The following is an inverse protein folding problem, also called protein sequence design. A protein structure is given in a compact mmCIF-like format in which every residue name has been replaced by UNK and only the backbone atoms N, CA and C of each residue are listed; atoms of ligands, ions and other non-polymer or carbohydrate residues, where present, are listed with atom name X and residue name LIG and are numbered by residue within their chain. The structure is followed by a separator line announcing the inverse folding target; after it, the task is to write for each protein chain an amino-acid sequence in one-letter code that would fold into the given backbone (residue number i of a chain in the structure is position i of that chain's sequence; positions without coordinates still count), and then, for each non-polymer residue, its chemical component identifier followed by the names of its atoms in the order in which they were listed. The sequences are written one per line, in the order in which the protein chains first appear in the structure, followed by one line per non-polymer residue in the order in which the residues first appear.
data_IF_012254360825
#
_entry.id   IF_012254360825
#
_cell.length_a   1.000
_cell.length_b   1.000
_cell.length_c   1.000
_cell.angle_alpha   90.00
_cell.angle_beta   90.00
_cell.angle_gamma   90.00
#
_symmetry.space_group_name_H-M   'P 1'
#
loop_
_entity.id
_entity.type
_entity.pdbx_description
1 polymer ?
#
# COMPACT_ATOMS: atom_id res chain seq x y z
N UNK A 1 34.48 -36.25 9.27
CA UNK A 1 33.68 -35.76 8.23
C UNK A 1 32.76 -35.02 8.57
N UNK A 2 32.96 -33.80 8.88
CA UNK A 2 31.96 -32.57 9.49
C UNK A 2 31.27 -32.14 7.99
N UNK A 3 29.82 -32.15 8.46
CA UNK A 3 29.23 -31.53 7.43
C UNK A 3 28.61 -30.39 7.62
N UNK A 4 28.76 -28.94 7.06
CA UNK A 4 28.34 -27.85 7.38
C UNK A 4 27.04 -28.04 6.89
N UNK A 5 25.80 -27.62 7.42
CA UNK A 5 23.98 -27.34 6.88
C UNK A 5 24.04 -26.20 7.29
N UNK A 6 24.40 -25.35 5.40
CA UNK A 6 23.77 -24.12 5.55
C UNK A 6 22.42 -24.34 5.29
N UNK A 7 21.69 -23.36 6.49
CA UNK A 7 20.47 -23.05 6.26
C UNK A 7 19.56 -22.23 4.81
N UNK A 8 18.59 -21.90 3.80
CA UNK A 8 18.26 -21.31 3.10
C UNK A 8 17.61 -20.34 3.73
N UNK A 9 18.02 -19.06 3.30
CA UNK A 9 16.97 -18.25 4.10
C UNK A 9 15.39 -18.08 3.28
N UNK A 10 14.41 -18.83 4.16
CA UNK A 10 13.08 -18.77 3.17
C UNK A 10 12.13 -17.66 3.64
N UNK A 11 11.49 -17.09 2.61
CA UNK A 11 11.31 -15.91 2.18
C UNK A 11 9.73 -15.40 3.81
N UNK A 12 9.71 -16.52 4.74
CA UNK A 12 9.03 -16.22 5.94
C UNK A 12 9.62 -15.43 6.47
N UNK A 13 11.08 -15.17 6.38
CA UNK A 13 12.14 -14.20 7.45
C UNK A 13 11.49 -12.75 7.50
N UNK A 14 11.23 -12.27 6.21
CA UNK A 14 11.27 -11.23 5.41
C UNK A 14 9.95 -10.53 6.02
N UNK A 15 8.63 -10.95 6.64
CA UNK A 15 7.23 -10.52 7.16
C UNK A 15 7.60 -9.89 8.41
N UNK A 16 8.72 -11.09 9.28
CA UNK A 16 8.18 -10.44 10.67
C UNK A 16 9.47 -9.50 10.85
N UNK A 17 10.92 -9.45 9.86
CA UNK A 17 11.93 -8.41 10.31
C UNK A 17 11.71 -7.32 9.83
N UNK A 18 10.65 -7.04 8.74
CA UNK A 18 9.76 -5.56 8.62
C UNK A 18 9.31 -4.86 9.45
N UNK A 19 8.93 -5.32 10.93
CA UNK A 19 7.65 -5.09 11.54
C UNK A 19 8.68 -5.19 13.04
N UNK A 20 9.91 -5.56 13.43
CA UNK A 20 10.78 -5.61 14.42
C UNK A 20 11.80 -4.23 14.14
N UNK A 21 11.91 -3.46 12.98
CA UNK A 21 12.84 -2.11 12.60
C UNK A 21 11.40 -1.05 13.39
N UNK A 22 10.19 -1.24 13.38
CA UNK A 22 9.75 0.03 13.44
C UNK A 22 9.12 0.23 15.30
N UNK A 23 10.07 -0.41 16.01
CA UNK A 23 9.48 -0.56 17.35
C UNK A 23 10.31 -0.38 18.41
N UNK A 24 11.79 1.29 18.15
CA UNK A 24 12.50 1.80 18.52
C UNK A 24 12.86 3.15 17.69
N UNK A 25 11.77 3.82 17.69
CA UNK A 25 12.78 5.28 17.82
C UNK A 25 12.02 6.14 18.42
N UNK A 26 13.13 7.03 19.56
CA UNK A 26 13.34 7.92 20.19
C UNK A 26 13.44 8.94 19.12
N UNK A 27 11.48 9.84 19.27
CA UNK A 27 11.58 11.39 18.66
C UNK A 27 12.99 12.30 18.90
N UNK A 28 13.60 12.92 18.30
CA UNK A 28 13.81 14.09 18.77
C UNK A 28 14.02 15.20 17.22
N UNK A 29 13.23 16.37 18.22
CA UNK A 29 12.65 17.27 17.19
C UNK A 29 13.94 18.14 15.99
N UNK A 30 13.47 18.37 15.51
CA UNK A 30 14.38 19.91 14.38
C UNK A 30 13.57 19.99 13.19
N UNK A 31 12.95 20.97 12.98
CA UNK A 31 12.28 21.27 11.83
C UNK A 31 13.38 21.56 10.52
N UNK A 32 12.75 21.14 9.04
CA UNK A 32 13.70 21.76 8.10
C UNK A 32 13.13 22.41 7.38
N UNK A 33 13.17 23.58 6.54
CA UNK A 33 13.00 24.34 5.54
C UNK A 33 13.30 23.88 4.24
N UNK A 34 12.60 24.10 3.47
CA UNK A 34 12.20 23.99 2.06
C UNK A 34 12.48 25.25 1.06
N UNK A 35 13.65 25.38 0.51
CA UNK A 35 13.37 26.76 -0.57
C UNK A 35 12.90 25.98 -1.82
N UNK A 36 12.09 26.98 -2.82
CA UNK A 36 11.32 26.80 -3.93
C UNK A 36 12.57 27.23 -5.21
N UNK A 37 12.23 26.42 -5.70
CA UNK A 37 13.21 26.41 -7.03
C UNK A 37 11.88 26.50 -8.02
N UNK A 38 12.45 27.68 -9.27
CA UNK A 38 11.93 28.29 -10.13
C UNK A 38 12.26 28.14 -11.88
N UNK A 39 11.63 27.62 -12.46
CA UNK A 39 11.60 27.14 -14.01
C UNK A 39 10.62 27.77 -14.84
N UNK A 40 12.06 28.23 -15.85
CA UNK A 40 11.56 29.13 -16.87
C UNK A 40 10.87 28.35 -18.22
N UNK A 41 10.17 29.49 -18.39
CA UNK A 41 8.69 28.82 -20.00
C UNK A 41 10.05 29.49 -20.91
N UNK A 42 10.02 28.45 -22.07
CA UNK A 42 10.50 28.71 -23.34
C UNK A 42 9.60 28.31 -24.44
N UNK A 43 9.22 29.37 -25.22
CA UNK A 43 8.14 29.19 -26.14
C UNK A 43 9.24 28.86 -27.70
N UNK A 44 8.29 27.82 -28.63
CA UNK A 44 8.45 27.94 -29.63
C UNK A 44 7.49 28.08 -30.74
N UNK A 45 7.30 29.11 -31.29
CA UNK A 45 5.92 28.88 -32.50
C UNK A 45 6.34 27.92 -33.75
N UNK A 46 6.06 27.46 -34.64
CA UNK A 46 5.26 27.93 -35.57
C UNK A 46 4.32 26.52 -36.43
N UNK A 47 3.27 27.61 -37.30
CA UNK A 47 2.52 27.13 -38.59
C UNK A 47 1.41 25.91 -38.50
N UNK A 48 0.39 25.69 -38.53
CA UNK A 48 -0.98 25.70 -39.59
C UNK A 48 -0.33 25.02 -40.80
N UNK A 49 -1.47 23.97 -40.74
CA UNK A 49 -2.14 23.32 -42.00
C UNK A 49 -3.05 22.88 -41.85
N UNK A 50 -3.93 23.07 -42.64
CA UNK A 50 -5.68 22.37 -42.82
C UNK A 50 -5.83 20.92 -43.42
N UNK A 51 -6.48 20.90 -42.52
CA UNK A 51 -7.84 19.89 -42.71
C UNK A 51 -7.92 18.84 -43.85
N UNK A 52 -7.90 17.60 -43.70
CA UNK A 52 -8.55 16.23 -44.43
C UNK A 52 -8.92 15.11 -44.18
N UNK A 53 -10.03 14.57 -44.34
CA UNK A 53 -10.56 13.84 -43.25
C UNK A 53 -9.98 12.35 -43.22
N UNK A 54 -10.47 11.54 -41.81
CA UNK A 54 -9.84 10.11 -41.50
C UNK A 54 -9.98 8.92 -42.61
N UNK A 55 -8.81 8.39 -42.61
CA UNK A 55 -8.86 7.38 -43.30
C UNK A 55 -8.61 5.78 -41.88
N UNK A 56 -9.47 5.21 -42.18
CA UNK A 56 -9.48 4.03 -40.83
C UNK A 56 -7.95 3.38 -40.80
N UNK A 57 -7.33 3.37 -40.35
CA UNK A 57 -6.42 2.80 -39.43
C UNK A 57 -6.78 1.38 -39.35
N UNK A 58 -5.93 0.32 -39.92
CA UNK A 58 -5.94 -1.04 -39.50
C UNK A 58 -5.69 -0.73 -38.17
N UNK A 59 -5.77 -2.02 -37.65
CA UNK A 59 -4.90 -2.84 -35.71
C UNK A 59 -3.60 -2.73 -36.03
N UNK A 60 -2.84 -2.04 -35.62
CA UNK A 60 -1.66 -2.43 -35.28
C UNK A 60 -1.18 -3.56 -34.62
N UNK A 61 -1.00 -4.67 -34.87
CA UNK A 61 0.11 -5.86 -34.19
C UNK A 61 0.91 -5.44 -34.10
N UNK A 62 1.62 -4.23 -33.08
CA UNK A 62 3.24 -4.38 -32.80
C UNK A 62 2.79 -6.02 -32.30
N UNK A 63 4.99 -5.98 -31.83
CA UNK A 63 4.88 -7.17 -31.30
C UNK A 63 4.51 -7.05 -29.39
N UNK A 64 3.80 -8.38 -29.32
CA UNK A 64 3.03 -8.38 -27.94
C UNK A 64 4.56 -8.36 -27.01
N UNK A 65 4.60 -7.01 -26.26
CA UNK A 65 5.54 -7.06 -25.42
C UNK A 65 5.11 -8.05 -24.00
N UNK A 66 6.01 -8.75 -24.01
CA UNK A 66 6.41 -9.60 -23.09
C UNK A 66 5.80 -9.05 -22.03
N UNK A 67 4.60 -9.68 -21.28
CA UNK A 67 3.58 -9.00 -19.98
C UNK A 67 5.08 -9.19 -19.02
N UNK A 68 5.69 -8.56 -18.70
CA UNK A 68 6.43 -7.99 -17.39
C UNK A 68 5.87 -7.28 -16.23
N UNK A 69 5.80 -7.63 -15.30
CA UNK A 69 4.82 -6.84 -14.32
C UNK A 69 3.24 -6.64 -14.50
N UNK A 70 2.20 -7.48 -15.02
CA UNK A 70 0.50 -7.48 -14.98
C UNK A 70 0.35 -8.28 -12.95
N UNK A 71 -0.01 -7.14 -12.56
CA UNK A 71 -0.81 -6.97 -11.34
C UNK A 71 -2.33 -8.25 -11.63
N UNK A 72 -2.24 -9.16 -10.70
CA UNK A 72 -3.35 -10.15 -10.37
C UNK A 72 -4.52 -9.40 -9.52
N UNK A 73 -5.66 -9.50 -9.40
CA UNK A 73 -6.67 -9.18 -8.32
C UNK A 73 -6.33 -9.84 -7.27
N UNK A 74 -5.40 -10.93 -6.83
CA UNK A 74 -5.19 -11.42 -5.65
C UNK A 74 -4.29 -11.59 -5.58
N UNK A 75 -3.37 -11.61 -4.51
CA UNK A 75 -1.72 -12.20 -3.74
C UNK A 75 -2.20 -13.16 -3.50
N UNK A 76 -1.16 -14.49 -3.96
CA UNK A 76 -1.52 -15.98 -3.72
C UNK A 76 -2.87 -16.56 -4.04
N UNK A 77 -3.53 -16.08 -4.50
CA UNK A 77 -5.25 -16.30 -4.91
C UNK A 77 -5.62 -15.89 -3.88
N UNK A 78 -5.33 -15.50 -2.37
CA UNK A 78 -5.78 -15.02 -1.33
C UNK A 78 -5.95 -13.57 -0.76
N UNK A 79 -4.73 -13.29 -0.66
CA UNK A 79 -5.14 -11.93 0.34
C UNK A 79 -5.06 -10.51 -1.44
N UNK A 80 -6.21 -9.75 -0.61
CA UNK A 80 -6.73 -8.50 -2.07
C UNK A 80 -5.52 -8.44 -2.49
N UNK A 81 -5.94 -7.60 -3.61
CA UNK A 81 -4.85 -6.84 -4.43
C UNK A 81 -5.24 -5.97 -5.36
N UNK A 82 -6.77 -5.26 -4.47
CA UNK A 82 -7.59 -4.46 -5.13
C UNK A 82 -7.04 -2.85 -5.83
N UNK A 83 -5.93 -2.64 -4.77
CA UNK A 83 -5.21 -1.45 -5.53
C UNK A 83 -4.58 -1.31 -6.07
N UNK A 84 -3.73 -2.64 -6.28
CA UNK A 84 -2.55 -2.17 -7.04
C UNK A 84 -2.46 -2.22 -8.81
N UNK A 85 -2.31 -1.33 -9.72
CA UNK A 85 -2.07 -1.49 -10.64
C UNK A 85 -0.56 -1.52 -11.81
N UNK A 86 -1.08 -2.45 -12.57
CA UNK A 86 0.11 -2.87 -13.42
C UNK A 86 1.10 -1.45 -13.86
N UNK A 87 2.32 -2.14 -13.87
CA UNK A 87 3.49 -1.09 -14.70
C UNK A 87 3.33 -0.66 -16.08
N UNK A 88 3.15 0.92 -16.21
CA UNK A 88 2.94 1.50 -17.30
C UNK A 88 1.38 1.85 -17.77
N UNK A 89 0.58 1.16 -16.50
CA UNK A 89 -0.73 1.05 -17.28
C UNK A 89 -1.48 2.82 -16.09
N UNK A 90 -2.47 3.65 -17.17
CA UNK A 90 -2.86 4.93 -17.02
C UNK A 90 -4.27 4.97 -16.90
N UNK A 91 -4.92 5.13 -15.94
CA UNK A 91 -6.93 4.61 -15.37
C UNK A 91 -7.33 5.92 -15.22
N UNK A 92 -8.03 6.84 -15.99
CA UNK A 92 -9.03 7.23 -15.45
C UNK A 92 -9.18 7.68 -14.13
N UNK A 93 -9.46 8.71 -13.74
CA UNK A 93 -9.85 9.34 -12.32
C UNK A 93 -10.70 8.31 -11.91
N UNK A 94 -10.62 8.09 -10.24
CA UNK A 94 -11.70 7.17 -9.14
C UNK A 94 -12.77 8.14 -9.63
N UNK A 95 -13.99 7.56 -9.34
CA UNK A 95 -15.54 8.01 -8.75
C UNK A 95 -15.25 7.88 -7.17
N UNK A 96 -16.29 8.99 -6.65
CA UNK A 96 -16.03 8.44 -5.11
C UNK A 96 -16.80 7.35 -4.86
N UNK A 97 -17.94 6.54 -5.83
CA UNK A 97 -18.36 5.22 -5.66
C UNK A 97 -17.15 4.08 -5.66
N UNK A 98 -16.15 4.40 -6.46
CA UNK A 98 -15.24 3.20 -6.98
C UNK A 98 -14.21 3.48 -5.43
N UNK A 99 -13.61 4.39 -5.22
CA UNK A 99 -13.02 4.58 -3.94
C UNK A 99 -13.59 3.84 -2.65
N UNK A 100 -14.89 4.19 -1.96
CA UNK A 100 -15.79 3.79 -1.44
C UNK A 100 -15.45 2.08 -1.44
N UNK A 101 -15.92 1.66 -2.69
CA UNK A 101 -15.98 0.34 -2.95
C UNK A 101 -14.61 -0.37 -2.63
N UNK A 102 -13.38 -0.14 -3.06
CA UNK A 102 -12.29 -0.56 -3.22
C UNK A 102 -12.62 -0.41 -1.39
N UNK A 103 -12.40 0.24 -0.58
CA UNK A 103 -12.41 0.60 1.08
C UNK A 103 -13.31 -0.66 1.42
N UNK A 104 -14.47 -1.11 0.70
CA UNK A 104 -15.37 -1.97 1.37
C UNK A 104 -14.77 -3.55 0.99
N UNK A 105 -14.09 -3.12 -0.12
CA UNK A 105 -13.35 -4.58 -0.67
C UNK A 105 -12.44 -5.07 0.07
N UNK A 106 -11.70 -4.12 0.11
CA UNK A 106 -9.92 -4.11 1.15
C UNK A 106 -10.61 -4.87 2.86
N UNK A 107 -11.77 -4.07 3.22
CA UNK A 107 -11.88 -4.49 4.82
C UNK A 107 -13.07 -5.23 4.59
N UNK A 108 -13.62 -6.04 3.47
CA UNK A 108 -14.33 -7.08 4.49
C UNK A 108 -14.50 -8.27 3.00
N UNK A 109 -13.34 -8.59 2.58
CA UNK A 109 -12.96 -9.20 1.38
C UNK A 109 -12.81 -10.37 2.57
N UNK A 110 -12.98 -11.98 1.92
CA UNK A 110 -13.41 -13.07 2.58
C UNK A 110 -11.56 -13.10 3.48
N UNK A 111 -10.40 -12.37 2.96
CA UNK A 111 -9.30 -12.98 3.39
C UNK A 111 -8.75 -11.70 4.30
N UNK A 112 -9.65 -10.53 4.64
CA UNK A 112 -9.21 -9.72 5.10
C UNK A 112 -8.84 -9.78 6.82
N UNK A 113 -9.68 -10.77 7.40
CA UNK A 113 -9.33 -11.65 8.53
C UNK A 113 -8.04 -11.81 8.80
N UNK A 114 -7.30 -12.36 7.96
CA UNK A 114 -5.87 -13.04 8.76
C UNK A 114 -4.60 -11.51 8.62
N UNK A 115 -4.93 -10.40 8.34
CA UNK A 115 -3.84 -9.72 8.44
C UNK A 115 -4.10 -8.89 10.27
N UNK A 116 -5.61 -8.61 10.42
CA UNK A 116 -6.05 -8.51 12.19
C UNK A 116 -5.70 -9.90 12.65
N UNK A 117 -6.26 -10.64 12.60
CA UNK A 117 -5.67 -11.94 13.14
C UNK A 117 -3.73 -12.31 13.49
N UNK A 118 -3.25 -12.11 12.17
CA UNK A 118 -1.30 -12.09 12.84
C UNK A 118 -1.35 -10.87 13.24
N UNK A 119 -1.96 -9.34 13.50
CA UNK A 119 -1.42 -8.17 14.25
C UNK A 119 -2.22 -8.46 15.72
N UNK A 120 -3.00 -9.36 15.86
CA UNK A 120 -3.93 -9.64 17.36
C UNK A 120 -2.89 -10.26 17.59
N UNK A 121 -2.40 -11.58 17.46
CA UNK A 121 -1.33 -12.55 17.75
C UNK A 121 -0.07 -12.02 18.41
N UNK A 122 0.44 -11.08 17.45
CA UNK A 122 1.92 -9.92 17.91
C UNK A 122 1.33 -9.32 19.27
N UNK A 123 0.20 -8.23 19.52
CA UNK A 123 0.23 -7.14 20.28
C UNK A 123 -0.29 -8.40 21.47
N UNK A 124 -1.06 -9.31 21.46
CA UNK A 124 -1.51 -10.40 22.35
C UNK A 124 0.09 -10.64 22.80
N UNK A 125 1.02 -11.37 22.05
CA UNK A 125 2.44 -11.91 22.26
C UNK A 125 3.22 -11.00 23.17
N UNK A 126 3.45 -9.29 22.23
CA UNK A 126 3.85 -8.32 23.60
C UNK A 126 2.80 -7.62 24.57
N UNK A 127 1.72 -8.18 24.85
CA UNK A 127 0.92 -7.69 25.90
C UNK A 127 0.42 -6.14 25.70
N UNK A 128 0.45 -5.81 24.34
CA UNK A 128 -0.14 -4.04 23.86
C UNK A 128 -0.66 -3.46 24.58
N UNK A 129 -2.00 -4.18 24.71
CA UNK A 129 -3.10 -3.33 25.92
C UNK A 129 -3.81 -4.61 26.91
N UNK A 130 -2.56 -4.63 27.82
CA UNK A 130 -2.96 -5.40 29.16
C UNK A 130 -4.49 -5.62 29.55
N UNK A 131 -5.51 -4.55 29.76
CA UNK A 131 -7.08 -4.61 29.76
C UNK A 131 -7.42 -6.08 28.67
N UNK A 132 -7.02 -5.96 27.92
CA UNK A 132 -7.70 -6.91 26.98
C UNK A 132 -6.80 -8.65 27.44
N UNK A 133 -6.02 -8.87 28.64
CA UNK A 133 -5.92 -10.05 29.24
C UNK A 133 -4.99 -10.82 28.02
N UNK A 134 -4.51 -12.07 28.71
CA UNK A 134 -3.83 -13.58 27.76
C UNK A 134 -4.94 -14.26 27.30
N UNK A 135 -5.27 -15.01 26.91
CA UNK A 135 -5.41 -16.98 26.53
C UNK A 135 -6.50 -16.38 25.48
N UNK A 136 -7.53 -17.41 25.27
CA UNK A 136 -8.39 -17.01 23.75
C UNK A 136 -9.12 -16.44 23.69
N UNK A 137 -9.70 -15.80 25.13
CA UNK A 137 -10.51 -14.45 25.21
C UNK A 137 -10.14 -13.18 24.95
N UNK A 138 -8.66 -13.35 25.36
CA UNK A 138 -7.37 -12.13 25.12
C UNK A 138 -7.53 -11.67 23.80
N UNK A 139 -7.43 -13.20 22.99
CA UNK A 139 -6.90 -13.07 21.84
C UNK A 139 -8.16 -12.46 20.37
N UNK A 140 -9.33 -13.03 21.56
CA UNK A 140 -10.50 -12.56 20.97
C UNK A 140 -10.54 -10.82 20.76
N UNK A 141 -10.48 -10.32 22.01
CA UNK A 141 -10.58 -8.97 22.33
C UNK A 141 -9.37 -7.86 20.82
N UNK A 142 -8.00 -8.58 21.02
CA UNK A 142 -6.84 -8.07 20.55
C UNK A 142 -7.51 -8.41 18.51
N UNK A 143 -7.49 -9.08 18.53
CA UNK A 143 -8.42 -9.19 16.98
C UNK A 143 -9.32 -8.62 16.78
N UNK A 144 -10.73 -8.53 17.23
CA UNK A 144 -11.86 -7.36 17.09
C UNK A 144 -11.65 -6.20 16.61
N UNK A 145 -10.60 -5.37 17.73
CA UNK A 145 -10.07 -4.43 17.28
C UNK A 145 -8.97 -4.36 16.93
N UNK A 146 -8.16 -5.21 16.38
CA UNK A 146 -7.66 -4.96 15.01
C UNK A 146 -8.03 -4.90 13.81
N UNK A 147 -9.20 -5.59 13.93
CA UNK A 147 -9.99 -6.18 12.48
C UNK A 147 -10.80 -4.19 13.00
N UNK A 148 -11.23 -3.83 13.43
CA UNK A 148 -12.35 -2.07 13.68
C UNK A 148 -10.88 -1.24 13.16
N UNK A 149 -10.10 -1.85 14.01
CA UNK A 149 -8.67 -0.35 13.16
C UNK A 149 -8.31 -0.36 11.89
N UNK A 150 -8.44 -1.78 11.26
CA UNK A 150 -8.27 -2.05 9.77
C UNK A 150 -9.34 -1.66 8.83
N UNK A 151 -10.26 -2.04 9.20
CA UNK A 151 -11.43 -1.64 8.15
C UNK A 151 -11.44 0.18 8.73
N UNK A 152 -11.96 0.97 9.98
CA UNK A 152 -11.36 1.93 9.83
C UNK A 152 -10.48 2.88 9.40
N UNK A 153 -9.17 2.73 8.95
CA UNK A 153 -8.25 2.98 8.42
C UNK A 153 -8.33 2.81 6.85
N UNK A 154 -9.00 1.72 6.26
CA UNK A 154 -9.13 1.54 5.02
C UNK A 154 -10.32 2.81 4.75
N UNK A 155 -11.14 2.91 5.96
CA UNK A 155 -12.11 3.92 4.58
C UNK A 155 -11.44 5.64 4.99
N UNK A 156 -10.73 5.48 5.95
CA UNK A 156 -10.20 7.19 6.18
C UNK A 156 -9.54 7.04 4.80
N UNK A 157 -8.44 6.51 4.78
CA UNK A 157 -6.99 6.05 4.02
C UNK A 157 -7.72 6.05 2.51
N UNK A 158 -8.64 5.04 2.18
CA UNK A 158 -8.92 5.07 0.76
C UNK A 158 -10.39 5.59 0.24
N UNK A 159 -11.19 5.64 0.77
CA UNK A 159 -12.34 6.48 0.99
C UNK A 159 -12.39 8.12 1.06
N UNK A 160 -12.40 8.47 2.44
CA UNK A 160 -12.66 9.34 2.84
C UNK A 160 -11.79 10.60 2.40
N UNK A 161 -10.52 10.93 2.98
CA UNK A 161 -9.63 11.13 2.66
C UNK A 161 -9.46 11.50 1.20
N UNK A 162 -9.04 10.64 0.34
CA UNK A 162 -8.85 10.35 -1.03
C UNK A 162 -9.89 11.38 -1.93
N UNK A 163 -11.26 11.39 -1.32
CA UNK A 163 -12.11 11.98 -1.92
C UNK A 163 -12.49 13.26 -1.39
N UNK A 164 -12.01 13.67 -0.45
CA UNK A 164 -11.65 15.05 0.49
C UNK A 164 -10.71 16.41 -0.83
N UNK A 165 -9.31 15.13 -0.28
CA UNK A 165 -7.82 15.56 -0.91
C UNK A 165 -7.85 15.39 -2.65
N UNK A 166 -8.86 14.83 -3.42
CA UNK A 166 -8.88 14.27 -4.66
C UNK A 166 -7.63 13.55 -4.69
N UNK A 167 -6.97 12.63 -4.24
CA UNK A 167 -6.04 11.84 -4.21
C UNK A 167 -6.35 10.41 -4.64
N UNK A 168 -5.48 9.73 -5.54
CA UNK A 168 -5.76 8.77 -6.12
C UNK A 168 -5.36 7.40 -5.06
N UNK A 169 -6.12 6.14 -4.29
CA UNK A 169 -6.27 5.07 -3.75
C UNK A 169 -5.27 4.07 -4.40
N UNK A 170 -5.37 4.24 -5.30
CA UNK A 170 -4.03 3.16 -5.92
C UNK A 170 -2.62 3.30 -6.25
N UNK A 171 -2.27 1.99 -6.44
CA UNK A 171 -0.56 1.98 -5.87
C UNK A 171 -0.58 1.64 -7.75
N UNK A 172 0.65 2.34 -8.29
CA UNK A 172 0.87 2.11 -9.16
C UNK A 172 2.53 1.43 -9.62
N UNK A 173 2.49 0.19 -10.27
CA UNK A 173 3.84 -0.35 -10.05
C UNK A 173 4.62 0.12 -10.79
N UNK A 174 6.07 0.40 -9.89
CA UNK A 174 7.16 0.65 -11.05
C UNK A 174 7.74 -0.01 -12.53
N UNK A 175 7.69 -1.24 -12.07
CA UNK A 175 8.23 -2.85 -12.83
C UNK A 175 8.97 -2.82 -12.98
N UNK A 176 10.36 -1.55 -13.28
CA UNK A 176 11.32 -1.64 -14.14
C UNK A 176 12.60 -1.24 -13.19
N UNK A 177 13.81 -1.91 -13.30
CA UNK A 177 14.83 -1.44 -12.46
C UNK A 177 15.07 -2.54 -11.50
N UNK A 178 16.18 -2.23 -10.95
CA UNK A 178 16.66 -3.24 -9.57
C UNK A 178 16.27 -3.15 -8.38
N UNK A 179 16.40 -4.30 -7.77
CA UNK A 179 15.01 -4.39 -6.11
C UNK A 179 15.27 -2.74 -5.37
N UNK A 180 16.84 -2.15 -5.14
CA UNK A 180 16.70 -1.31 -4.26
C UNK A 180 16.16 -0.02 -5.02
N UNK A 181 16.58 0.22 -6.09
CA UNK A 181 15.66 1.22 -6.90
C UNK A 181 13.70 1.26 -6.82
N UNK A 182 13.30 0.04 -7.19
CA UNK A 182 11.63 -0.35 -6.93
C UNK A 182 11.70 -0.31 -5.53
N UNK A 183 12.19 -0.52 -4.41
CA UNK A 183 12.19 -1.09 -3.10
C UNK A 183 11.83 0.84 -2.64
N UNK A 184 12.91 1.34 -2.77
CA UNK A 184 12.93 2.75 -2.49
C UNK A 184 11.72 3.75 -3.21
N UNK A 185 11.09 3.27 -4.29
CA UNK A 185 9.73 3.78 -5.14
C UNK A 185 8.65 3.57 -4.15
N UNK A 186 8.63 2.20 -3.69
CA UNK A 186 7.60 2.01 -3.07
C UNK A 186 7.61 2.21 -1.68
N UNK A 187 8.53 2.29 -1.03
CA UNK A 187 8.88 3.30 0.22
C UNK A 187 8.53 4.60 0.15
N UNK A 188 8.63 5.81 -0.58
CA UNK A 188 8.16 6.90 -0.84
C UNK A 188 6.07 6.71 -1.07
N UNK A 189 5.79 6.16 -1.86
CA UNK A 189 4.44 6.28 -2.32
C UNK A 189 3.59 6.23 -0.51
N UNK A 190 4.13 6.26 0.18
CA UNK A 190 3.81 6.34 1.40
C UNK A 190 3.53 8.03 1.84
N UNK A 191 4.70 8.36 1.24
CA UNK A 191 4.56 9.97 0.98
C UNK A 191 4.18 10.65 0.00
N UNK A 192 4.08 10.01 -1.13
CA UNK A 192 3.67 10.61 -2.36
C UNK A 192 2.59 9.72 -2.85
N UNK A 193 1.71 10.58 -3.39
CA UNK A 193 1.21 9.93 -3.92
C UNK A 193 0.82 10.65 -5.52
N UNK A 194 -0.60 9.73 -5.93
CA UNK A 194 -0.90 10.54 -7.64
C UNK A 194 -2.04 11.58 -7.05
N UNK A 195 -2.41 12.28 -7.36
CA UNK A 195 -3.74 12.88 -7.61
C UNK A 195 -4.79 12.35 -8.77
N UNK A 196 -6.03 12.81 -8.45
CA UNK A 196 -7.10 12.17 -9.39
C UNK A 196 -6.93 12.60 -10.99
N UNK A 197 -5.90 13.70 -11.11
CA UNK A 197 -6.11 14.25 -12.18
C UNK A 197 -4.39 13.83 -13.03
N UNK A 198 -4.17 11.99 -12.08
CA UNK A 198 -2.25 11.82 -12.55
C UNK A 198 -1.38 12.45 -12.32
N UNK A 199 -1.38 13.72 -11.55
CA UNK A 199 0.16 14.19 -11.03
C UNK A 199 0.53 13.84 -9.49
N UNK A 200 1.62 14.25 -9.35
CA UNK A 200 2.46 13.48 -8.21
C UNK A 200 2.01 14.43 -6.97
N UNK A 201 1.87 14.10 -5.73
CA UNK A 201 1.54 14.81 -4.64
C UNK A 201 1.97 14.39 -3.34
N UNK A 202 1.93 15.07 -2.19
CA UNK A 202 2.13 14.64 -1.18
C UNK A 202 0.97 14.14 -1.05
N UNK A 203 1.07 12.72 -0.24
CA UNK A 203 0.35 11.62 0.00
C UNK A 203 -0.91 11.97 1.44
N UNK A 204 -1.62 12.78 1.19
CA UNK A 204 -2.13 13.24 2.31
C UNK A 204 -2.80 12.37 2.85
N UNK A 205 -3.74 11.86 2.01
CA UNK A 205 -4.85 10.91 2.60
C UNK A 205 -4.19 9.53 3.41
N UNK A 206 -2.59 9.35 2.81
CA UNK A 206 -2.14 8.11 3.57
C UNK A 206 -1.95 8.58 4.96
N UNK A 207 -1.19 9.65 5.05
CA UNK A 207 -0.96 10.41 6.13
C UNK A 207 -1.58 10.75 7.68
N UNK A 208 -2.55 11.62 7.24
CA UNK A 208 -3.77 12.08 8.23
C UNK A 208 -4.74 11.10 8.06
N UNK A 209 -5.24 10.31 7.13
CA UNK A 209 -6.20 9.17 7.41
C UNK A 209 -5.78 7.98 8.17
N UNK A 210 -4.43 7.94 7.83
CA UNK A 210 -4.08 6.66 9.21
C UNK A 210 -3.75 7.38 10.63
N UNK A 211 -3.73 8.71 10.95
CA UNK A 211 -3.31 9.63 11.76
C UNK A 211 -5.23 9.71 12.22
N UNK A 212 -5.81 9.99 11.78
CA UNK A 212 -7.29 10.44 11.70
C UNK A 212 -8.07 8.48 12.07
N UNK A 213 -7.46 7.57 11.63
CA UNK A 213 -8.45 6.62 11.84
C UNK A 213 -7.74 5.93 13.39
N UNK A 214 -5.60 5.75 13.68
CA UNK A 214 -5.88 5.67 15.15
C UNK A 214 -6.39 6.38 16.24
N UNK A 215 -6.25 7.44 15.31
CA UNK A 215 -7.45 8.66 16.98
C UNK A 215 -8.58 8.36 16.54
N UNK A 216 -9.24 7.85 15.79
CA UNK A 216 -10.73 6.84 16.10
C UNK A 216 -10.73 5.60 16.42
N UNK A 217 -9.33 4.97 16.81
CA UNK A 217 -9.33 3.57 17.93
C UNK A 217 -9.71 4.46 19.30
N UNK A 218 -9.43 5.36 19.90
CA UNK A 218 -9.66 5.42 21.12
C UNK A 218 -11.44 5.90 21.57
N UNK A 219 -12.33 5.37 20.55
CA UNK A 219 -13.85 5.38 21.08
C UNK A 219 -13.50 3.77 21.82
N UNK A 220 -13.19 3.42 20.84
CA UNK A 220 -12.99 1.49 21.37
C UNK A 220 -12.28 0.84 22.45
N UNK A 221 -10.77 1.39 22.31
CA UNK A 221 -10.24 1.23 22.82
C UNK A 221 -10.43 1.25 24.48
N UNK A 222 -9.78 0.87 25.41
CA UNK A 222 -9.61 1.07 26.96
C UNK A 222 -9.76 1.79 27.17
N UNK A 223 -9.94 2.75 28.45
CA UNK A 223 -9.65 4.44 28.63
C UNK A 223 -8.49 4.57 29.24
N UNK A 224 -7.39 3.55 29.57
CA UNK A 224 -6.07 3.78 29.63
C UNK A 224 -5.20 3.51 28.59
N UNK A 225 -5.32 2.86 28.09
CA UNK A 225 -4.83 3.32 26.55
C UNK A 225 -5.19 4.47 25.43
N UNK A 226 -6.14 5.03 25.82
CA UNK A 226 -6.41 6.39 24.93
C UNK A 226 -5.75 7.91 25.33
N UNK A 227 -4.60 7.19 25.15
CA UNK A 227 -3.17 8.20 25.04
C UNK A 227 -2.57 8.85 23.80
N UNK A 228 -2.03 10.24 23.87
CA UNK A 228 -1.81 10.71 22.12
C UNK A 228 -0.44 9.57 22.19
N UNK A 229 0.49 9.42 23.17
CA UNK A 229 1.27 8.55 22.65
C UNK A 229 0.91 6.87 21.67
N UNK A 230 0.33 5.93 22.65
CA UNK A 230 -0.55 5.05 22.03
C UNK A 230 -1.17 5.37 20.60
N UNK A 231 -1.63 6.56 20.79
CA UNK A 231 -2.46 6.80 19.19
C UNK A 231 -1.31 7.12 18.33
N UNK A 232 -0.06 7.89 18.91
CA UNK A 232 1.11 7.99 17.59
C UNK A 232 1.88 6.63 17.72
N UNK A 233 1.71 5.98 18.18
CA UNK A 233 2.37 4.56 17.87
C UNK A 233 1.31 3.90 17.07
N UNK A 234 0.61 3.75 17.43
CA UNK A 234 -0.75 2.73 16.45
C UNK A 234 -0.70 3.76 15.02
N UNK A 235 -0.53 4.74 14.83
CA UNK A 235 -0.09 5.71 13.60
C UNK A 235 0.69 5.44 12.97
N UNK A 236 2.50 5.17 13.38
CA UNK A 236 3.51 4.83 13.19
C UNK A 236 3.49 3.37 12.49
N UNK A 237 2.78 2.44 13.22
CA UNK A 237 2.65 0.79 13.01
C UNK A 237 1.93 0.95 11.59
N UNK A 238 0.37 1.67 11.41
CA UNK A 238 -0.08 1.50 10.20
C UNK A 238 0.26 1.94 9.44
N UNK A 239 1.49 3.33 9.15
CA UNK A 239 2.29 3.64 7.90
C UNK A 239 3.54 2.62 7.49
N UNK A 240 3.79 1.96 8.61
CA UNK A 240 4.96 0.64 8.72
C UNK A 240 4.19 -0.73 7.40
N UNK A 241 2.93 -0.91 8.30
CA UNK A 241 2.52 -1.91 7.51
C UNK A 241 2.08 -1.65 6.04
N UNK A 242 1.37 -0.10 5.70
CA UNK A 242 1.04 -0.12 4.29
C UNK A 242 2.43 0.26 3.21
N UNK A 243 3.79 0.77 4.18
CA UNK A 243 4.76 0.42 3.53
C UNK A 243 5.11 -1.07 2.99
N UNK A 244 4.99 -1.91 3.94
CA UNK A 244 5.06 -3.34 3.56
C UNK A 244 4.46 -3.59 2.75
N UNK A 245 2.92 -3.14 2.52
CA UNK A 245 1.90 -3.94 1.75
C UNK A 245 2.55 -2.75 0.45
N UNK A 246 3.27 -2.15 -0.05
CA UNK A 246 3.34 -1.25 -1.33
C UNK A 246 4.53 -1.74 -1.46
N UNK A 247 5.46 -2.31 -0.83
CA UNK A 247 6.85 -3.26 -1.19
C UNK A 247 6.22 -4.58 -1.94
N UNK A 248 4.92 -4.93 -1.14
CA UNK A 248 4.24 -6.20 -1.84
C UNK A 248 3.62 -6.16 -2.85
N UNK A 249 2.84 -5.80 -3.16
CA UNK A 249 2.43 -4.81 -4.50
C UNK A 249 3.36 -4.69 -5.21
N UNK A 250 4.58 -3.90 -5.25
CA UNK A 250 5.87 -3.64 -6.06
C UNK A 250 6.16 -5.08 -6.53
N UNK A 251 6.60 -6.07 -5.51
CA UNK A 251 6.86 -7.37 -6.31
C UNK A 251 6.32 -8.65 -6.29
N UNK A 252 5.29 -8.41 -5.90
CA UNK A 252 4.15 -9.48 -6.47
C UNK A 252 3.90 -10.10 -7.82
N UNK A 253 4.19 -8.92 -8.87
CA UNK A 253 3.97 -9.45 -10.29
C UNK A 253 5.40 -10.58 -10.24
N UNK A 254 6.48 -10.73 -10.14
CA UNK A 254 7.50 -11.15 -10.32
C UNK A 254 7.51 -12.23 -9.32
N UNK A 255 7.29 -12.22 -8.14
CA UNK A 255 6.70 -13.39 -7.45
C UNK A 255 5.78 -14.30 -7.94
N UNK A 256 4.96 -13.86 -8.24
CA UNK A 256 3.62 -14.55 -9.17
C UNK A 256 4.72 -15.18 -10.33
N UNK A 257 4.88 -14.51 -10.84
CA UNK A 257 5.57 -15.37 -12.24
C UNK A 257 6.40 -16.24 -11.37
N UNK A 258 7.49 -16.12 -11.00
CA UNK A 258 8.53 -17.39 -10.47
C UNK A 258 7.42 -18.76 -9.71
N UNK A 259 6.61 -18.60 -9.31
CA UNK A 259 6.00 -18.85 -8.09
C UNK A 259 5.17 -20.48 -8.62
N UNK A 260 4.60 -19.37 -9.79
CA UNK A 260 2.71 -19.94 -10.74
C UNK A 260 2.67 -20.02 -12.46
N UNK A 261 4.34 -19.62 -12.71
CA UNK A 261 4.37 -19.90 -14.24
C UNK A 261 5.15 -20.66 -14.72
N UNK A 262 4.70 -22.25 -14.61
CA UNK A 262 5.08 -23.16 -15.58
C UNK A 262 3.97 -22.65 -16.34
N UNK A 263 4.40 -22.68 -18.09
CA UNK A 263 3.84 -23.02 -19.46
C UNK A 263 3.16 -21.41 -19.32
N UNK A 264 2.82 -20.97 -20.67
CA UNK A 264 1.97 -20.55 -21.11
C UNK A 264 0.77 -21.43 -21.67
N UNK A 265 -0.63 -20.96 -21.92
CA UNK A 265 -1.44 -21.35 -22.45
C UNK A 265 -0.80 -21.54 -24.47
N UNK A 266 -0.86 -22.56 -24.63
CA UNK A 266 -0.78 -22.73 -26.67
C UNK A 266 -1.79 -22.12 -26.81
N UNK A 267 -1.28 -21.26 -28.05
CA UNK A 267 -2.32 -20.56 -29.17
C UNK A 267 -3.73 -21.58 -29.25
#
# INVERSE_FOLDING_TARGET
MKIKSSLPLSATNLFLSLYLFCGSAHAQDKPATFTQVSVETSSSSLLDNSDLPDAPQAPVSGPVAEQEGVQTKRILGIFPNFRAVSANTHLPPQTVLEKFKTASQDSFDYSSIFLPAAVAGINQATNSTPEFRQGAAGYGRYYWHAFADQAVENYTVEAIFPVITREDNRYYTLGRGGFMKRAGYSLSRVVITRNDAGNETFNISEIVGAGAGAGLSNLYYPSRERTLGNTVSKWGSNIGIDAGTFLFHEFWPDINHKLFHGKQPSQ
#
